data_IF_917196088142
#
_entry.id   IF_917196088142
#
_cell.length_a   1.000
_cell.length_b   1.000
_cell.length_c   1.000
_cell.angle_alpha   90.00
_cell.angle_beta   90.00
_cell.angle_gamma   90.00
#
_symmetry.space_group_name_H-M   'P 1'
#
loop_
_entity.id
_entity.type
_entity.pdbx_description
1 polymer ?
#
# COMPACT_ATOMS: atom_id res chain seq x y z
N UNK A 1 -8.35 5.83 6.93
CA UNK A 1 -8.01 6.01 7.91
C UNK A 1 -7.29 7.94 7.71
N UNK A 2 -7.45 8.16 8.88
CA UNK A 2 -6.64 9.72 8.69
C UNK A 2 -6.36 9.55 9.63
N UNK A 3 -4.39 10.30 9.72
CA UNK A 3 -3.69 10.81 10.59
C UNK A 3 -4.11 12.37 11.27
N UNK A 4 -4.03 12.47 12.31
CA UNK A 4 -4.39 13.73 13.27
C UNK A 4 -3.12 14.26 13.42
N UNK A 5 -2.56 14.94 13.15
CA UNK A 5 -1.53 16.07 13.22
C UNK A 5 -1.55 16.73 14.85
N UNK A 6 -2.65 16.16 15.76
CA UNK A 6 -2.53 16.97 16.97
C UNK A 6 -2.30 16.40 17.64
N UNK A 7 -2.55 15.06 17.47
CA UNK A 7 -2.76 14.01 18.35
C UNK A 7 -1.63 12.72 18.40
N UNK A 8 -0.78 12.62 16.98
CA UNK A 8 -0.14 12.08 16.80
C UNK A 8 -0.98 10.51 16.77
N UNK A 9 -2.34 10.19 16.23
CA UNK A 9 -3.28 9.38 16.28
C UNK A 9 -3.52 9.36 15.14
N UNK A 10 -4.19 7.36 14.82
CA UNK A 10 -4.36 7.01 13.44
C UNK A 10 -6.07 6.56 13.84
N UNK A 11 -7.21 7.59 12.89
CA UNK A 11 -8.15 7.36 13.03
C UNK A 11 -8.26 6.46 11.93
N UNK A 12 -9.21 4.93 12.36
CA UNK A 12 -10.49 4.21 11.55
C UNK A 12 -11.61 4.83 11.57
N UNK A 13 -12.14 5.26 10.74
CA UNK A 13 -13.29 5.70 10.18
C UNK A 13 -14.00 4.55 9.70
N UNK A 14 -15.27 4.23 10.00
CA UNK A 14 -16.23 3.21 8.66
C UNK A 14 -16.32 4.50 7.83
N UNK A 15 -16.16 3.16 6.74
CA UNK A 15 -16.73 3.67 5.42
C UNK A 15 -18.30 4.19 5.39
N UNK A 16 -18.92 3.71 5.84
CA UNK A 16 -20.38 3.22 5.77
C UNK A 16 -20.81 3.27 7.37
N UNK A 17 -21.65 4.03 7.58
CA UNK A 17 -22.66 3.95 9.08
C UNK A 17 -24.33 4.06 8.51
N UNK A 18 -24.80 2.68 9.26
CA UNK A 18 -26.32 2.45 9.00
C UNK A 18 -26.46 2.03 7.51
N UNK A 19 -25.53 1.47 7.10
CA UNK A 19 -25.31 1.04 5.03
C UNK A 19 -25.49 2.54 4.69
N UNK A 20 -24.99 3.65 4.85
CA UNK A 20 -24.80 5.15 4.12
C UNK A 20 -23.40 5.11 4.03
N UNK A 21 -23.18 6.03 3.60
CA UNK A 21 -21.91 6.98 3.13
C UNK A 21 -21.63 7.77 4.78
N UNK A 22 -20.40 7.26 5.00
CA UNK A 22 -20.16 7.91 5.90
C UNK A 22 -19.93 9.35 5.72
N UNK A 23 -20.60 10.39 6.12
CA UNK A 23 -20.54 11.90 5.84
C UNK A 23 -19.97 12.83 6.20
N UNK A 24 -19.46 12.42 7.71
CA UNK A 24 -18.19 12.94 8.41
C UNK A 24 -17.09 12.51 8.43
N UNK A 25 -16.84 11.80 7.80
CA UNK A 25 -15.79 11.10 7.38
C UNK A 25 -15.31 11.86 6.33
N UNK A 26 -16.52 11.80 5.05
CA UNK A 26 -16.09 12.39 4.07
C UNK A 26 -15.75 14.46 4.77
N UNK A 27 -16.42 14.58 4.94
CA UNK A 27 -15.93 15.74 5.85
C UNK A 27 -14.66 16.27 6.49
N UNK A 28 -14.57 15.53 6.97
CA UNK A 28 -13.11 15.70 8.16
C UNK A 28 -11.91 15.55 6.61
N UNK A 29 -12.47 15.02 5.68
CA UNK A 29 -11.67 14.54 4.42
C UNK A 29 -11.34 15.70 3.45
N UNK A 30 -12.57 16.68 3.25
CA UNK A 30 -12.54 17.65 2.03
C UNK A 30 -12.67 19.06 3.14
N UNK A 31 -12.26 19.21 4.39
CA UNK A 31 -12.36 20.64 4.79
C UNK A 31 -10.27 20.98 4.89
N UNK A 32 -9.60 19.61 4.06
CA UNK A 32 -8.37 20.12 3.11
C UNK A 32 -8.65 21.02 1.66
N UNK A 33 -9.28 20.76 1.10
CA UNK A 33 -9.55 20.67 -0.61
C UNK A 33 -10.09 21.92 -0.93
N UNK A 34 -10.67 23.08 -0.04
CA UNK A 34 -11.69 23.98 -0.56
C UNK A 34 -10.55 24.94 -0.64
N UNK A 35 -10.59 25.36 -2.41
CA UNK A 35 -9.75 26.56 -2.56
C UNK A 35 -10.35 27.84 -2.15
N UNK A 36 -9.46 28.94 -1.75
CA UNK A 36 -9.62 30.47 -1.20
C UNK A 36 -10.86 31.10 -1.88
N UNK A 37 -11.77 31.29 -1.80
CA UNK A 37 -12.24 32.16 -2.20
C UNK A 37 -11.73 33.47 -2.33
N UNK A 38 -11.29 34.11 -3.87
CA UNK A 38 -10.81 35.24 -3.61
C UNK A 38 -11.20 36.19 -2.97
N UNK A 39 -10.34 37.08 -2.16
CA UNK A 39 -10.62 38.46 -1.47
C UNK A 39 -11.00 38.29 -0.17
N UNK A 40 -10.48 37.01 0.57
CA UNK A 40 -10.20 36.49 2.27
C UNK A 40 -8.97 36.21 2.43
N UNK A 41 -8.44 37.25 3.05
CA UNK A 41 -7.12 37.05 3.96
C UNK A 41 -7.61 35.62 4.86
N UNK A 42 -8.38 35.04 4.89
CA UNK A 42 -8.22 34.25 6.15
C UNK A 42 -6.98 33.45 6.41
N UNK A 43 -6.20 33.74 7.88
CA UNK A 43 -5.38 32.54 7.89
C UNK A 43 -5.62 30.82 7.27
N UNK A 44 -4.72 30.26 6.82
CA UNK A 44 -4.94 28.71 6.29
C UNK A 44 -5.13 28.25 7.99
N UNK A 45 -6.47 27.94 7.66
CA UNK A 45 -6.54 26.73 9.40
C UNK A 45 -5.61 25.59 8.77
N UNK A 46 -4.87 25.12 9.42
CA UNK A 46 -3.63 24.22 9.61
C UNK A 46 -4.46 22.88 9.07
N UNK A 47 -3.73 22.20 8.71
CA UNK A 47 -5.03 20.82 8.13
C UNK A 47 -4.57 20.05 9.47
N UNK A 48 -5.54 19.76 10.17
CA UNK A 48 -5.59 18.69 11.78
C UNK A 48 -5.41 17.27 10.88
N UNK A 49 -6.17 16.71 9.81
CA UNK A 49 -6.05 15.60 9.59
C UNK A 49 -5.33 15.39 8.36
N UNK A 50 -4.41 14.61 8.09
CA UNK A 50 -3.48 13.95 7.05
C UNK A 50 -3.24 12.47 6.26
N UNK A 51 -3.06 12.02 5.40
CA UNK A 51 -2.68 11.18 4.52
C UNK A 51 -1.92 9.99 5.74
N UNK A 52 -2.20 9.23 5.98
CA UNK A 52 -1.42 7.98 7.05
C UNK A 52 0.32 7.62 5.90
N UNK A 53 0.84 8.13 6.55
CA UNK A 53 2.03 6.87 6.06
C UNK A 53 2.12 5.27 5.61
N UNK A 54 2.28 4.49 4.83
CA UNK A 54 2.16 3.48 4.46
C UNK A 54 2.28 2.25 5.10
N UNK A 55 3.03 2.51 5.89
CA UNK A 55 3.94 1.65 7.24
C UNK A 55 2.78 1.54 8.42
N UNK A 56 2.48 3.07 8.71
CA UNK A 56 1.07 3.33 9.51
C UNK A 56 0.13 2.18 9.00
N UNK A 57 -0.43 2.54 8.24
CA UNK A 57 -1.56 1.80 7.08
C UNK A 57 -1.24 0.59 7.33
N UNK A 58 -0.39 -0.47 7.11
CA UNK A 58 0.03 -1.46 7.20
C UNK A 58 0.46 -1.95 8.29
N UNK A 59 0.60 -1.37 9.27
CA UNK A 59 0.30 -2.13 11.29
C UNK A 59 -0.35 -1.90 11.43
N UNK A 60 -1.45 -0.79 11.40
CA UNK A 60 -2.63 -0.59 12.16
C UNK A 60 -3.79 -1.86 11.28
N UNK A 61 -3.40 -1.98 10.65
CA UNK A 61 -4.27 -2.96 9.34
C UNK A 61 -4.17 -4.78 10.00
N UNK A 62 -2.40 -4.49 10.50
CA UNK A 62 -2.02 -5.66 10.88
C UNK A 62 -2.78 -5.65 12.42
N UNK A 63 -2.42 -5.00 13.21
CA UNK A 63 -2.98 -5.13 15.29
C UNK A 63 -4.57 -5.52 15.16
N UNK A 64 -5.17 -4.19 14.12
CA UNK A 64 -6.52 -4.36 13.82
C UNK A 64 -7.08 -6.15 13.51
N UNK A 65 -6.33 -7.06 12.64
CA UNK A 65 -6.43 -7.72 12.20
C UNK A 65 -7.43 -7.81 11.39
N UNK A 66 -7.36 -7.33 9.90
CA UNK A 66 -7.56 -6.50 8.98
C UNK A 66 -6.55 -6.92 7.63
N UNK A 67 -6.03 -7.85 7.70
CA UNK A 67 -4.93 -8.22 6.22
C UNK A 67 -5.99 -9.52 6.07
N UNK A 68 -5.77 -9.88 4.36
CA UNK A 68 -5.14 -9.06 3.87
C UNK A 68 -5.59 -7.89 3.20
N UNK A 69 -4.95 -6.96 2.69
CA UNK A 69 -5.42 -5.64 2.40
C UNK A 69 -4.72 -5.45 0.68
N UNK A 70 -5.61 -4.82 -0.33
CA UNK A 70 -4.83 -4.07 -1.66
C UNK A 70 -5.16 -2.90 -1.44
N UNK A 71 -3.93 -1.52 -1.90
CA UNK A 71 -3.99 -0.62 -1.63
C UNK A 71 -3.90 0.05 -3.06
N UNK A 72 -4.81 0.77 -3.48
CA UNK A 72 -5.04 1.68 -4.76
C UNK A 72 -3.99 2.70 -5.18
N UNK A 73 -3.42 2.75 -6.07
CA UNK A 73 -2.39 3.69 -6.20
C UNK A 73 -2.75 3.67 -8.14
N UNK A 74 -2.89 4.91 -8.30
CA UNK A 74 -3.08 5.45 -9.81
C UNK A 74 -1.76 5.75 -10.56
N UNK A 75 -1.07 5.18 -10.11
CA UNK A 75 0.68 5.63 -11.13
C UNK A 75 1.32 4.07 -10.90
N UNK A 76 2.05 3.87 -11.68
CA UNK A 76 2.95 2.44 -12.00
C UNK A 76 3.71 2.72 -11.00
N UNK A 77 5.15 3.66 -11.60
CA UNK A 77 6.10 3.70 -10.73
C UNK A 77 5.52 4.35 -9.45
N UNK A 78 4.38 4.79 -8.81
CA UNK A 78 4.15 4.83 -7.48
C UNK A 78 3.57 3.58 -6.65
N UNK A 79 3.12 2.49 -7.77
CA UNK A 79 2.61 1.02 -7.18
C UNK A 79 4.53 0.37 -6.29
N UNK A 80 5.61 0.78 -7.58
CA UNK A 80 6.51 -0.15 -6.84
C UNK A 80 7.23 0.79 -6.33
N UNK A 81 7.23 2.01 -6.14
CA UNK A 81 8.46 2.65 -5.09
C UNK A 81 6.87 2.75 -3.28
N UNK A 82 5.78 2.26 -3.86
CA UNK A 82 5.34 1.71 -1.99
C UNK A 82 5.72 0.54 -1.81
N UNK A 83 5.64 -0.39 -2.82
CA UNK A 83 6.35 -1.85 -2.52
C UNK A 83 7.94 -1.70 -1.78
N UNK A 84 7.98 -1.07 -2.37
CA UNK A 84 9.87 -1.01 -2.45
C UNK A 84 10.00 -0.39 -0.67
N UNK A 85 9.11 0.50 -0.51
CA UNK A 85 9.05 1.27 0.57
C UNK A 85 8.71 0.74 2.22
N UNK A 86 7.93 -0.20 1.53
CA UNK A 86 7.32 -1.31 3.18
C UNK A 86 8.57 -2.24 3.25
N UNK A 87 9.24 -2.42 1.96
CA UNK A 87 10.59 -3.17 2.53
C UNK A 87 11.72 -2.51 3.30
N UNK A 88 11.86 -1.54 2.41
CA UNK A 88 13.13 -0.30 3.04
C UNK A 88 12.70 -0.17 4.56
N UNK A 89 11.01 -0.12 5.22
CA UNK A 89 10.73 -0.01 6.34
C UNK A 89 10.67 -0.99 7.45
N UNK A 90 11.38 -2.34 6.99
CA UNK A 90 11.38 -3.31 7.49
C UNK A 90 9.68 -4.02 7.48
N UNK A 91 9.21 -3.72 6.91
CA UNK A 91 7.40 -4.62 6.83
C UNK A 91 8.32 -6.32 6.68
N UNK A 92 7.56 -7.23 7.30
CA UNK A 92 7.55 -8.84 7.28
C UNK A 92 6.08 -9.29 7.67
N UNK A 93 5.33 -9.23 6.93
CA UNK A 93 4.27 -10.08 7.35
C UNK A 93 3.83 -11.91 7.06
N UNK A 94 4.85 -11.98 6.67
CA UNK A 94 5.38 -13.36 6.37
C UNK A 94 5.69 -14.71 7.63
N UNK A 95 5.22 -16.00 7.69
CA UNK A 95 5.82 -16.89 8.43
C UNK A 95 6.79 -17.12 7.42
N UNK A 96 8.10 -18.31 8.17
CA UNK A 96 9.25 -18.68 7.76
C UNK A 96 8.58 -19.90 6.51
N UNK A 97 7.32 -20.35 6.83
CA UNK A 97 6.74 -21.44 6.25
C UNK A 97 6.11 -20.81 4.81
N UNK A 98 5.53 -19.76 5.36
CA UNK A 98 5.13 -18.95 3.88
C UNK A 98 5.95 -18.21 3.14
N UNK A 99 6.82 -17.81 3.49
CA UNK A 99 8.42 -17.61 2.97
C UNK A 99 8.97 -19.07 1.53
N UNK A 100 8.89 -19.85 2.50
CA UNK A 100 9.20 -21.32 1.53
C UNK A 100 8.00 -21.62 0.74
N UNK A 101 7.05 -21.25 0.68
CA UNK A 101 5.94 -21.36 -0.41
C UNK A 101 6.11 -20.57 -1.48
N UNK A 102 6.16 -19.00 -1.57
CA UNK A 102 6.63 -18.11 -1.87
C UNK A 102 7.49 -18.41 -2.63
N UNK A 103 8.59 -18.92 -2.30
CA UNK A 103 9.98 -19.28 -2.70
C UNK A 103 9.72 -20.47 -3.86
N UNK A 104 9.17 -21.03 -3.44
CA UNK A 104 8.54 -22.39 -4.88
C UNK A 104 7.45 -21.57 -5.62
N UNK A 105 7.07 -21.33 -5.47
CA UNK A 105 5.93 -20.40 -6.85
C UNK A 105 7.09 -19.90 -7.71
N UNK A 106 7.72 -18.83 -7.11
CA UNK A 106 8.85 -17.88 -7.92
C UNK A 106 9.92 -18.96 -8.89
N UNK A 107 10.46 -19.75 -7.96
CA UNK A 107 11.45 -20.93 -8.84
C UNK A 107 10.19 -21.61 -9.88
N UNK A 108 9.30 -22.21 -9.70
CA UNK A 108 8.24 -22.67 -10.81
C UNK A 108 7.65 -21.88 -11.94
N UNK A 109 8.09 -20.38 -11.18
CA UNK A 109 7.24 -19.49 -12.46
C UNK A 109 8.20 -19.04 -13.22
N UNK A 110 9.36 -18.32 -12.38
CA UNK A 110 10.21 -17.46 -13.18
C UNK A 110 11.74 -18.36 -13.11
N UNK A 111 12.03 -19.84 -12.57
CA UNK A 111 13.03 -20.43 -13.02
C UNK A 111 13.63 -20.65 -14.43
N UNK A 112 12.51 -20.74 -15.18
CA UNK A 112 13.36 -20.71 -16.69
C UNK A 112 13.90 -19.33 -17.46
N UNK A 113 13.03 -18.58 -16.89
CA UNK A 113 14.11 -17.02 -17.30
C UNK A 113 15.57 -16.99 -17.43
N UNK A 114 16.35 -16.26 -18.29
CA UNK A 114 17.87 -16.01 -18.29
C UNK A 114 18.15 -15.28 -16.81
N UNK A 115 19.14 -15.31 -16.25
CA UNK A 115 19.16 -14.37 -15.30
C UNK A 115 19.70 -12.73 -15.91
N UNK A 116 19.91 -12.67 -16.98
CA UNK A 116 20.55 -11.26 -17.09
C UNK A 116 19.22 -10.55 -17.37
N UNK A 117 17.80 -11.59 -18.05
CA UNK A 117 16.80 -10.72 -18.27
C UNK A 117 16.02 -10.35 -16.85
N UNK A 118 16.14 -11.73 -15.96
CA UNK A 118 16.08 -11.36 -14.59
C UNK A 118 16.34 -9.82 -13.67
N UNK A 119 17.76 -10.11 -14.32
CA UNK A 119 18.36 -8.89 -13.07
C UNK A 119 18.16 -7.24 -14.02
N UNK A 120 17.43 -7.12 -15.12
CA UNK A 120 16.93 -6.26 -15.97
C UNK A 120 15.83 -5.95 -15.17
N UNK A 121 14.70 -7.30 -14.83
CA UNK A 121 13.53 -7.00 -14.40
C UNK A 121 13.46 -6.53 -13.03
N UNK A 122 14.60 -6.46 -12.33
CA UNK A 122 14.59 -5.98 -10.51
C UNK A 122 14.55 -7.47 -9.94
N UNK A 123 14.48 -8.42 -10.35
CA UNK A 123 14.43 -9.82 -10.14
C UNK A 123 14.42 -9.57 -8.24
N UNK A 124 15.66 -9.37 -7.81
CA UNK A 124 15.68 -9.48 -6.54
C UNK A 124 14.56 -8.78 -5.26
N UNK A 125 14.29 -7.32 -5.92
CA UNK A 125 13.97 -6.42 -5.55
C UNK A 125 12.25 -7.26 -5.51
N UNK A 126 12.01 -7.76 -6.04
CA UNK A 126 10.63 -8.27 -6.91
C UNK A 126 10.44 -9.49 -5.35
N UNK A 127 11.43 -10.24 -5.01
CA UNK A 127 11.63 -11.68 -4.49
C UNK A 127 11.54 -11.17 -3.01
N UNK A 128 12.18 -9.60 -2.58
CA UNK A 128 12.70 -9.43 -1.25
C UNK A 128 10.88 -8.79 -0.95
N UNK A 129 10.35 -8.27 -1.66
CA UNK A 129 8.91 -7.85 -1.85
C UNK A 129 8.33 -8.97 -1.48
N UNK A 130 8.39 -9.69 -2.31
CA UNK A 130 6.94 -10.78 -1.83
C UNK A 130 7.47 -11.67 -0.61
N UNK A 131 8.27 -12.29 -0.45
CA UNK A 131 9.16 -12.78 1.14
C UNK A 131 8.72 -11.99 2.28
N UNK A 132 8.57 -10.47 1.89
CA UNK A 132 8.36 -9.66 2.38
C UNK A 132 6.68 -9.69 3.00
N UNK A 133 5.53 -10.20 2.42
CA UNK A 133 3.95 -10.26 2.11
C UNK A 133 3.61 -9.09 1.21
N UNK A 134 4.79 -8.53 0.62
CA UNK A 134 3.86 -7.01 -0.63
C UNK A 134 4.23 -7.30 -1.60
N UNK A 135 3.49 -6.56 -2.56
CA UNK A 135 3.74 -7.11 -4.12
C UNK A 135 3.25 -5.81 -4.60
N UNK A 136 4.02 -5.19 -5.94
CA UNK A 136 3.00 -4.12 -6.34
C UNK A 136 2.43 -4.82 -7.55
N UNK A 137 1.16 -4.67 -8.17
CA UNK A 137 0.62 -5.17 -9.14
C UNK A 137 0.00 -3.75 -10.12
N UNK A 138 0.68 -3.81 -11.45
CA UNK A 138 -0.33 -2.99 -12.43
C UNK A 138 -0.29 -3.15 -13.61
N UNK A 139 -0.34 -2.63 -14.78
CA UNK A 139 -0.49 -3.23 -16.13
C UNK A 139 1.02 -3.00 -17.09
N UNK A 140 1.67 -2.62 -15.87
CA UNK A 140 3.82 -2.57 -16.41
C UNK A 140 4.60 -3.52 -15.70
N UNK A 141 4.05 -4.23 -15.32
CA UNK A 141 4.81 -5.60 -14.75
C UNK A 141 4.56 -6.25 -15.94
N UNK A 142 6.04 -7.40 -16.90
CA UNK A 142 5.56 -8.29 -17.56
C UNK A 142 4.72 -9.91 -17.19
N UNK A 143 4.15 -10.30 -17.93
CA UNK A 143 3.39 -11.16 -17.60
C UNK A 143 3.91 -12.22 -16.70
N UNK A 144 4.87 -12.69 -16.52
CA UNK A 144 5.48 -13.95 -15.79
C UNK A 144 5.47 -13.07 -14.38
N UNK A 145 5.87 -11.86 -14.21
CA UNK A 145 5.93 -11.11 -12.72
C UNK A 145 4.54 -11.22 -12.13
N UNK A 146 3.25 -10.97 -12.78
CA UNK A 146 2.11 -10.33 -12.69
C UNK A 146 1.39 -11.68 -11.91
N UNK A 147 1.98 -13.12 -12.93
CA UNK A 147 1.44 -14.03 -12.72
C UNK A 147 1.67 -14.92 -11.56
N UNK A 148 3.31 -14.24 -11.06
CA UNK A 148 3.87 -14.88 -9.92
C UNK A 148 3.18 -13.94 -8.74
N UNK A 149 2.79 -12.66 -9.00
CA UNK A 149 1.90 -12.15 -7.92
C UNK A 149 0.68 -12.65 -7.51
N UNK A 150 -0.10 -12.89 -8.34
CA UNK A 150 -1.77 -13.09 -8.62
C UNK A 150 -1.30 -14.66 -7.86
N UNK A 151 -0.60 -15.27 -8.11
CA UNK A 151 -0.46 -16.89 -7.40
C UNK A 151 -0.10 -16.90 -5.86
N UNK A 152 0.63 -15.87 -5.70
CA UNK A 152 1.09 -15.38 -4.48
C UNK A 152 -0.03 -15.23 -3.50
N UNK A 153 -1.26 -14.73 -3.61
CA UNK A 153 -2.20 -13.71 -3.37
C UNK A 153 -3.50 -14.37 -3.43
N UNK A 154 -3.50 -15.50 -3.64
CA UNK A 154 -4.68 -16.60 -4.04
C UNK A 154 -5.20 -17.29 -2.94
#
# INVERSE_FOLDING_TARGET
MASDRTSDSEHLLPVLVDGRPNNEAGRLFDQGRRPPRRGSYRPRARRVFATPARIEVVDRLQDEDLLPAIYFIFSRNACDEAAASCVRQGTRLTTPDERRRILAIVDERLGNLERDDLDVLGYSQFVAQLEAGVASHHAGLVPPFKETVEACFV
#
